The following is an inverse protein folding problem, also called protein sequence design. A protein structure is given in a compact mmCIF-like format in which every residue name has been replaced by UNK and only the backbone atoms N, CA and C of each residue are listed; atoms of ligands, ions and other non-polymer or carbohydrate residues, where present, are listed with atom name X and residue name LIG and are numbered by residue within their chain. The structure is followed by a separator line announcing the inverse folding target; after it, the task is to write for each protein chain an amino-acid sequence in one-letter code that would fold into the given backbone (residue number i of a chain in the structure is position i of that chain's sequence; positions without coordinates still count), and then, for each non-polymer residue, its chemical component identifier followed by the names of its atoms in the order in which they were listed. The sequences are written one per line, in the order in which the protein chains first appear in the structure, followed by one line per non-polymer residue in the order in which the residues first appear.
data_IF_133112798584
#
_entry.id   IF_133112798584
#
_cell.length_a   1.000
_cell.length_b   1.000
_cell.length_c   1.000
_cell.angle_alpha   90.00
_cell.angle_beta   90.00
_cell.angle_gamma   90.00
#
_symmetry.space_group_name_H-M   'P 1'
#
loop_
_entity.id
_entity.type
_entity.pdbx_description
1 polymer ?
#
# COMPACT_ATOMS: atom_id res chain seq x y z
N UNK A 1 -0.90 15.51 -2.66
CA UNK A 1 -1.32 14.42 -2.57
C UNK A 1 -1.97 13.55 -1.80
N UNK A 2 -2.65 12.56 -1.26
CA UNK A 2 -3.25 12.12 -0.42
C UNK A 2 -3.81 10.92 -0.56
N UNK A 3 -2.88 9.80 0.41
CA UNK A 3 -3.12 8.04 -0.04
C UNK A 3 -3.95 8.43 1.49
N UNK A 4 -4.97 7.30 1.23
CA UNK A 4 -5.63 6.99 1.81
C UNK A 4 -5.77 5.21 1.99
N UNK A 5 -5.21 4.57 2.49
CA UNK A 5 -5.43 3.27 3.33
C UNK A 5 -6.86 2.74 3.94
N UNK A 6 -7.63 1.67 2.89
CA UNK A 6 -8.94 1.23 3.58
C UNK A 6 -8.61 -0.24 3.56
N UNK A 7 -9.44 -0.91 4.08
CA UNK A 7 -9.99 -2.05 3.24
C UNK A 7 -10.93 -2.52 3.14
N UNK A 8 -10.72 -3.32 1.65
CA UNK A 8 -11.61 -3.64 0.46
C UNK A 8 -12.91 -4.19 1.36
N UNK A 9 -13.96 -3.41 0.57
CA UNK A 9 -15.24 -4.03 1.08
C UNK A 9 -15.94 -3.02 2.64
N UNK A 10 -14.85 -2.54 3.10
CA UNK A 10 -14.99 -1.69 4.55
C UNK A 10 -14.83 -0.03 4.20
N UNK A 11 -15.76 0.56 4.47
CA UNK A 11 -15.85 2.35 4.41
C UNK A 11 -14.84 2.87 5.23
N UNK A 12 -14.24 2.14 6.20
CA UNK A 12 -12.82 2.09 7.07
C UNK A 12 -11.98 2.49 6.79
N UNK A 13 -11.34 4.14 6.89
CA UNK A 13 -10.29 4.44 7.13
C UNK A 13 -9.47 3.85 8.13
N UNK A 14 -8.62 3.47 7.25
CA UNK A 14 -7.35 2.66 8.34
C UNK A 14 -6.11 3.72 8.27
N UNK A 15 -5.65 4.39 7.04
CA UNK A 15 -4.64 5.64 7.36
C UNK A 15 -4.66 6.41 6.31
N UNK A 16 -3.66 7.37 7.09
CA UNK A 16 -3.85 8.92 5.34
C UNK A 16 -2.64 9.21 5.51
N UNK A 17 -2.12 9.20 4.63
CA UNK A 17 -0.85 9.61 4.24
C UNK A 17 -0.70 10.95 2.97
N UNK A 18 -0.50 12.35 3.37
CA UNK A 18 -0.27 13.66 2.82
C UNK A 18 1.38 13.12 2.11
N UNK A 19 1.34 13.84 1.19
CA UNK A 19 2.48 13.61 0.33
C UNK A 19 3.95 12.79 0.47
N UNK A 20 3.65 11.38 1.02
CA UNK A 20 4.17 10.79 0.87
C UNK A 20 3.44 9.49 -0.02
N UNK A 21 3.57 8.64 -1.03
CA UNK A 21 3.00 7.78 -1.49
C UNK A 21 3.74 6.16 -0.79
N UNK A 22 5.00 6.48 -0.46
CA UNK A 22 6.47 5.42 -0.13
C UNK A 22 5.73 4.70 1.10
N UNK A 23 5.22 6.64 2.31
CA UNK A 23 5.10 5.67 3.14
C UNK A 23 3.60 5.06 3.31
N UNK A 24 2.86 5.53 2.76
CA UNK A 24 1.21 4.86 2.75
C UNK A 24 1.52 3.39 2.09
N UNK A 25 2.25 3.19 1.07
CA UNK A 25 2.33 1.35 0.70
C UNK A 25 3.11 0.81 2.01
N UNK A 26 4.61 1.03 2.59
CA UNK A 26 5.34 0.59 3.85
C UNK A 26 4.18 0.73 4.99
N UNK A 27 3.32 1.58 4.90
CA UNK A 27 2.17 1.23 6.51
C UNK A 27 1.61 0.25 5.59
N UNK A 28 0.64 0.36 4.57
CA UNK A 28 -0.12 -0.90 4.04
C UNK A 28 0.39 -1.86 3.86
N UNK A 29 1.54 -2.25 3.23
CA UNK A 29 2.84 -3.70 3.13
C UNK A 29 2.84 -4.13 4.96
N UNK A 30 2.94 -3.06 5.81
CA UNK A 30 2.80 -3.61 7.47
C UNK A 30 1.63 -4.30 7.79
N UNK A 31 0.60 -3.45 7.00
CA UNK A 31 -0.52 -3.83 7.64
C UNK A 31 -1.35 -4.90 6.90
N UNK A 32 -0.62 -5.62 5.99
CA UNK A 32 -1.00 -6.58 5.31
C UNK A 32 -0.21 -7.95 5.83
N UNK A 33 1.10 -7.39 6.22
CA UNK A 33 1.84 -8.69 6.85
C UNK A 33 1.01 -9.01 8.53
N UNK A 34 0.77 -7.89 8.66
CA UNK A 34 0.25 -8.22 10.53
C UNK A 34 -1.28 -8.64 10.31
N UNK A 35 -2.49 -8.39 9.43
CA UNK A 35 -3.36 -9.03 9.57
C UNK A 35 -3.61 -10.37 9.95
N UNK A 36 -4.71 -10.97 10.44
CA UNK A 36 -4.88 -12.38 10.76
C UNK A 36 -6.38 -12.09 9.96
N UNK A 37 -6.88 -11.11 9.50
CA UNK A 37 -8.14 -11.08 8.88
C UNK A 37 -7.75 -11.17 7.27
N UNK A 38 -8.79 -12.26 6.18
CA UNK A 38 -9.15 -12.26 5.06
C UNK A 38 -9.25 -10.75 4.51
N UNK A 39 -9.84 -9.86 4.99
CA UNK A 39 -10.07 -8.94 4.48
C UNK A 39 -8.61 -7.94 3.34
N UNK A 40 -8.81 -7.38 2.67
CA UNK A 40 -7.99 -6.85 1.19
C UNK A 40 -7.49 -5.58 1.87
N UNK A 41 -6.63 -5.31 1.70
CA UNK A 41 -5.52 -3.59 1.52
C UNK A 41 -6.30 -3.21 0.63
N UNK A 42 -6.07 -1.69 0.35
CA UNK A 42 -6.07 -1.01 -0.82
C UNK A 42 -5.70 0.41 -0.40
N UNK A 43 -4.96 1.29 -1.20
CA UNK A 43 -4.67 2.24 -0.95
C UNK A 43 -5.04 3.33 -2.20
N UNK A 44 -5.89 4.12 -1.73
CA UNK A 44 -6.62 4.86 -2.37
C UNK A 44 -5.99 6.37 -2.48
N UNK A 45 -5.43 6.86 -3.85
CA UNK A 45 -4.98 7.90 -3.99
C UNK A 45 -6.23 8.66 -4.48
N UNK A 46 -6.78 9.88 -3.49
CA UNK A 46 -7.71 10.75 -3.19
C UNK A 46 -7.35 11.89 -4.81
N UNK A 47 -6.36 12.16 -5.60
CA UNK A 47 -6.11 13.19 -6.17
C UNK A 47 -6.41 12.67 -7.73
N UNK A 48 -6.09 11.81 -8.30
CA UNK A 48 -6.45 10.33 -9.04
C UNK A 48 -7.54 9.64 -9.47
N UNK A 49 -8.08 10.16 -8.19
CA UNK A 49 -8.79 8.66 -7.51
C UNK A 49 -8.71 7.38 -8.25
N UNK A 50 -7.99 6.60 -8.13
CA UNK A 50 -7.15 5.76 -8.95
C UNK A 50 -6.75 4.82 -7.11
N UNK A 51 -7.06 3.52 -7.37
CA UNK A 51 -7.40 2.75 -5.97
C UNK A 51 -6.32 1.94 -6.60
N UNK A 52 -5.04 1.47 -5.37
CA UNK A 52 -3.99 0.63 -5.55
C UNK A 52 -4.52 -0.54 -4.82
N UNK A 53 -4.62 -1.66 -5.23
CA UNK A 53 -4.65 -2.89 -4.66
C UNK A 53 -3.57 -3.79 -4.07
N UNK A 54 -3.45 -4.87 -3.21
CA UNK A 54 -2.49 -5.33 -2.40
C UNK A 54 -1.75 -6.04 -3.73
N UNK A 55 -1.82 -6.80 -4.66
CA UNK A 55 -0.71 -7.17 -5.87
C UNK A 55 -0.37 -6.27 -6.22
N UNK A 56 -0.93 -4.73 -6.83
CA UNK A 56 -0.11 -3.51 -7.19
C UNK A 56 0.72 -3.05 -5.93
N UNK A 57 0.43 -3.09 -4.54
CA UNK A 57 0.91 -2.40 -3.75
C UNK A 57 2.24 -3.27 -3.19
N UNK A 58 1.95 -4.58 -3.34
CA UNK A 58 3.61 -5.57 -3.30
C UNK A 58 4.54 -5.56 -4.80
N UNK A 59 3.72 -5.60 -5.67
CA UNK A 59 4.32 -5.16 -6.99
C UNK A 59 5.30 -4.17 -6.94
N UNK A 60 4.86 -2.77 -6.20
CA UNK A 60 5.34 -1.65 -5.81
C UNK A 60 6.60 -1.28 -4.74
N UNK A 61 5.88 -2.10 -3.71
CA UNK A 61 7.09 -2.55 -2.80
C UNK A 61 8.89 -3.46 -3.46
N UNK A 62 8.28 -4.18 -3.94
CA UNK A 62 9.01 -5.31 -4.99
C UNK A 62 10.13 -4.42 -6.17
N UNK A 63 9.07 -3.41 -6.83
CA UNK A 63 9.68 -2.74 -7.77
C UNK A 63 11.17 -1.88 -6.70
N UNK A 64 10.90 -1.40 -5.69
CA UNK A 64 11.23 -0.17 -5.07
C UNK A 64 12.70 -1.04 -4.37
N UNK A 65 12.68 -1.90 -4.15
CA UNK A 65 13.74 -3.00 -3.41
C UNK A 65 14.53 -3.37 -4.20
N UNK A 66 15.70 -2.37 -4.42
CA UNK A 66 16.80 -2.86 -5.42
C UNK A 66 17.05 -4.34 -4.73
N UNK A 67 16.87 -5.14 -5.65
CA UNK A 67 17.80 -6.19 -5.53
C UNK A 67 19.31 -6.43 -4.88
N UNK A 68 19.71 -6.45 -4.30
CA UNK A 68 21.55 -6.76 -4.08
C UNK A 68 21.82 -7.73 -4.94
N UNK A 69 21.94 -7.51 -6.18
CA UNK A 69 21.91 -8.22 -7.15
C UNK A 69 23.55 -9.12 -6.95
N UNK A 70 23.42 -9.99 -6.86
CA UNK A 70 24.77 -10.84 -6.31
C UNK A 70 26.14 -10.08 -7.62
N UNK A 71 26.81 -9.42 -7.05
CA UNK A 71 28.28 -9.06 -8.19
C UNK A 71 28.38 -10.92 -8.69
N UNK A 72 28.71 -10.91 -9.76
CA UNK A 72 28.63 -12.28 -9.98
C UNK A 72 30.77 -12.41 -10.65
#
# INVERSE_FOLDING_TARGET
MRYVIRKDGEMSTLGVHRNSFDEALATAAEMIAMRDDENSIVVEDTWENRTIDETEIASLIDARSPDPMPEA
#
